data_IF_665127712070
#
_entry.id   IF_665127712070
#
_cell.length_a   1.000
_cell.length_b   1.000
_cell.length_c   1.000
_cell.angle_alpha   90.00
_cell.angle_beta   90.00
_cell.angle_gamma   90.00
#
_symmetry.space_group_name_H-M   'P 1'
#
loop_
_entity.id
_entity.type
_entity.pdbx_description
1 polymer ?
#
# COMPACT_ATOMS: atom_id res chain seq x y z
N UNK A 1 56.30 -2.03 48.18
CA UNK A 1 54.67 -1.70 48.45
C UNK A 1 54.60 -1.12 47.11
N UNK A 2 53.85 -1.67 46.55
CA UNK A 2 53.08 -0.97 45.47
C UNK A 2 51.85 -0.28 45.19
N UNK A 3 51.93 1.29 45.19
CA UNK A 3 51.16 2.20 45.21
C UNK A 3 49.89 1.94 44.14
N UNK A 4 49.03 1.71 44.35
CA UNK A 4 47.59 1.42 43.59
C UNK A 4 47.30 2.69 43.37
N UNK A 5 47.54 3.14 42.00
CA UNK A 5 46.66 5.07 41.60
C UNK A 5 45.57 4.36 41.73
N UNK A 6 45.01 5.01 42.58
CA UNK A 6 43.59 5.58 42.68
C UNK A 6 42.64 6.69 42.24
N UNK A 7 43.18 6.70 40.88
CA UNK A 7 42.38 7.62 39.54
C UNK A 7 41.34 7.17 39.25
N UNK A 8 40.76 6.13 39.63
CA UNK A 8 39.05 5.78 39.15
C UNK A 8 38.30 6.61 39.67
N UNK A 9 38.25 8.16 39.20
CA UNK A 9 37.00 9.09 39.30
C UNK A 9 35.97 8.42 38.43
N UNK A 10 34.96 7.55 39.06
CA UNK A 10 34.01 6.66 38.67
C UNK A 10 32.73 8.17 38.58
N UNK A 11 32.20 7.81 37.75
CA UNK A 11 31.12 8.53 37.26
C UNK A 11 30.16 8.85 38.88
N UNK A 12 30.02 9.96 38.67
CA UNK A 12 29.40 10.80 39.74
C UNK A 12 28.23 10.68 39.90
N UNK A 13 27.10 9.81 40.85
CA UNK A 13 25.58 9.76 40.80
C UNK A 13 25.03 10.70 40.53
N UNK A 14 25.39 12.36 40.97
CA UNK A 14 24.94 13.70 40.17
C UNK A 14 24.89 13.62 38.94
N UNK A 15 25.84 13.29 38.25
CA UNK A 15 26.36 13.64 36.86
C UNK A 15 25.45 12.76 36.24
N UNK A 16 25.42 11.45 36.64
CA UNK A 16 24.29 10.23 35.94
C UNK A 16 22.72 10.89 35.90
N UNK A 17 22.30 11.26 37.01
CA UNK A 17 21.31 12.28 37.54
C UNK A 17 20.55 13.04 36.21
N UNK A 18 21.85 14.34 36.11
CA UNK A 18 21.32 15.09 35.30
C UNK A 18 21.53 14.83 33.94
N UNK A 19 22.07 14.04 33.73
CA UNK A 19 22.26 12.75 31.87
C UNK A 19 20.84 12.81 31.98
N UNK A 20 20.28 11.62 32.42
CA UNK A 20 19.29 10.96 32.32
C UNK A 20 17.95 11.91 32.34
N UNK A 21 17.74 12.97 33.36
CA UNK A 21 17.03 14.43 33.50
C UNK A 21 16.82 15.09 31.90
N UNK A 22 18.12 15.13 31.53
CA UNK A 22 17.85 16.17 30.01
C UNK A 22 17.46 14.88 29.47
N UNK A 23 17.90 14.08 28.71
CA UNK A 23 17.38 12.85 28.08
C UNK A 23 15.95 12.56 27.88
N UNK A 24 15.56 12.50 29.25
CA UNK A 24 13.81 12.15 29.25
C UNK A 24 13.05 13.48 28.99
N UNK A 25 13.71 14.84 28.89
CA UNK A 25 12.96 15.86 28.38
C UNK A 25 13.27 15.86 26.95
N UNK A 26 14.23 15.67 26.15
CA UNK A 26 14.86 15.75 25.22
C UNK A 26 13.87 14.27 24.29
N UNK A 27 13.35 13.12 25.02
CA UNK A 27 13.12 12.33 23.98
C UNK A 27 11.49 12.57 24.24
N UNK A 28 10.83 13.45 25.56
CA UNK A 28 9.66 13.90 25.43
C UNK A 28 9.18 15.06 24.27
N UNK A 29 9.61 15.59 23.75
CA UNK A 29 9.94 16.43 23.06
C UNK A 29 9.54 16.33 21.32
N UNK A 30 10.29 15.10 20.95
CA UNK A 30 10.85 14.88 19.57
C UNK A 30 9.90 13.21 19.18
N UNK A 31 9.81 12.56 20.23
CA UNK A 31 9.00 11.49 20.47
C UNK A 31 7.75 11.44 19.30
N UNK A 32 6.84 12.17 19.80
CA UNK A 32 5.46 13.04 18.88
C UNK A 32 5.90 13.27 17.65
N UNK A 33 7.13 13.50 17.06
CA UNK A 33 7.54 14.09 16.04
C UNK A 33 7.99 13.06 14.71
N UNK A 34 8.98 12.10 15.69
CA UNK A 34 9.49 11.05 15.00
C UNK A 34 8.30 10.13 14.69
N UNK A 35 7.73 9.56 15.64
CA UNK A 35 6.58 8.80 15.59
C UNK A 35 5.21 9.51 14.18
N UNK A 36 5.43 10.31 14.48
CA UNK A 36 4.29 10.76 13.05
C UNK A 36 5.02 10.75 11.82
N UNK A 37 6.22 11.49 11.85
CA UNK A 37 7.08 11.06 10.49
C UNK A 37 7.69 9.93 10.32
N UNK A 38 7.22 8.58 11.10
CA UNK A 38 7.46 7.45 10.30
C UNK A 38 5.94 6.64 10.03
N UNK A 39 5.27 7.44 10.67
CA UNK A 39 4.04 7.27 9.86
C UNK A 39 3.87 7.56 8.35
N UNK A 40 4.18 8.57 8.42
CA UNK A 40 4.16 9.70 6.99
C UNK A 40 5.30 9.08 5.89
N UNK A 41 5.73 8.37 6.21
CA UNK A 41 6.96 7.39 5.64
C UNK A 41 6.51 6.06 5.43
N UNK A 42 5.44 5.67 6.08
CA UNK A 42 5.24 4.69 5.99
C UNK A 42 3.41 4.28 4.69
N UNK A 43 3.28 5.79 4.93
CA UNK A 43 2.05 6.04 4.18
C UNK A 43 2.53 6.38 2.81
N UNK A 44 3.93 7.40 2.65
CA UNK A 44 3.95 7.33 1.13
C UNK A 44 5.02 6.19 0.70
N UNK A 45 5.30 5.29 1.68
CA UNK A 45 5.86 3.63 0.91
C UNK A 45 4.67 2.94 0.41
N UNK A 46 3.53 2.92 1.32
CA UNK A 46 1.82 2.30 0.58
C UNK A 46 1.39 3.20 -0.29
N UNK A 47 1.67 4.55 -0.38
CA UNK A 47 1.15 5.02 -1.79
C UNK A 47 1.89 4.87 -3.15
N UNK A 48 3.33 4.79 -3.05
CA UNK A 48 4.16 4.74 -3.94
C UNK A 48 3.41 3.12 -4.90
N UNK A 49 3.52 2.09 -3.48
CA UNK A 49 3.00 0.86 -4.28
C UNK A 49 1.92 0.91 -5.26
N UNK A 50 0.68 1.70 -4.35
CA UNK A 50 -0.53 2.14 -5.33
C UNK A 50 -0.36 2.43 -6.65
N UNK A 51 0.89 3.03 -6.69
CA UNK A 51 0.83 4.23 -8.05
C UNK A 51 1.39 2.77 -9.15
N UNK A 52 2.44 2.23 -8.43
CA UNK A 52 3.26 0.60 -8.65
C UNK A 52 1.66 0.25 -9.60
N UNK A 53 1.31 -0.28 -8.93
CA UNK A 53 -0.01 -0.92 -8.82
C UNK A 53 -1.04 -0.31 -10.64
N UNK A 54 -1.27 0.77 -10.14
CA UNK A 54 -2.11 1.85 -11.10
C UNK A 54 -1.17 1.45 -12.65
N UNK A 55 0.17 1.95 -12.50
CA UNK A 55 1.17 1.41 -14.00
C UNK A 55 1.01 0.17 -14.59
N UNK A 56 0.58 -0.98 -13.68
CA UNK A 56 0.66 -2.08 -14.28
C UNK A 56 -0.73 -2.74 -14.63
N UNK A 57 -1.31 -1.64 -13.67
CA UNK A 57 -3.13 -2.70 -14.82
C UNK A 57 -3.26 -1.65 -16.40
N UNK A 58 -2.86 -0.43 -15.70
CA UNK A 58 -2.57 0.88 -17.20
C UNK A 58 -1.58 0.20 -18.58
N UNK A 59 -0.64 -0.86 -18.03
CA UNK A 59 0.24 -1.70 -18.73
C UNK A 59 -0.61 -2.57 -19.01
N UNK A 60 -1.35 -3.63 -18.86
CA UNK A 60 -2.11 -4.51 -19.04
C UNK A 60 -3.27 -4.10 -19.93
N UNK A 61 -3.77 -3.09 -19.38
CA UNK A 61 -4.66 -2.51 -20.57
C UNK A 61 -4.68 -2.02 -21.85
N UNK A 62 -2.85 -2.47 -22.55
CA UNK A 62 -2.37 -2.64 -23.90
C UNK A 62 -2.95 -3.07 -24.50
N UNK A 63 -2.78 -4.95 -23.90
CA UNK A 63 -3.45 -5.95 -24.64
C UNK A 63 -5.03 -6.15 -25.06
N UNK A 64 -5.45 -6.15 -26.48
CA UNK A 64 -6.90 -6.20 -26.67
C UNK A 64 -7.59 -6.50 -26.03
N UNK A 65 -8.12 -7.80 -25.61
CA UNK A 65 -8.25 -8.71 -24.62
C UNK A 65 -8.87 -8.39 -23.81
N UNK A 66 -8.05 -7.83 -23.39
CA UNK A 66 -8.13 -7.11 -21.76
C UNK A 66 -9.24 -5.94 -21.61
N UNK A 67 -8.78 -5.38 -22.95
CA UNK A 67 -9.49 -3.92 -23.55
C UNK A 67 -11.06 -4.17 -23.45
N UNK A 68 -11.43 -5.48 -24.29
CA UNK A 68 -12.38 -5.50 -24.83
C UNK A 68 -13.30 -5.98 -23.36
N UNK A 69 -12.63 -6.93 -22.43
CA UNK A 69 -13.08 -7.62 -21.25
C UNK A 69 -13.28 -6.24 -20.42
N UNK A 70 -12.39 -5.14 -20.59
CA UNK A 70 -12.86 -4.33 -18.87
C UNK A 70 -14.60 -3.45 -20.09
N UNK A 71 -14.37 -3.13 -21.41
CA UNK A 71 -15.47 -2.33 -22.15
C UNK A 71 -16.85 -3.27 -21.78
N UNK A 72 -16.69 -4.31 -22.01
CA UNK A 72 -17.65 -5.33 -21.56
C UNK A 72 -18.40 -5.63 -20.22
N UNK A 73 -17.28 -5.14 -19.38
CA UNK A 73 -17.71 -5.03 -17.91
C UNK A 73 -17.94 -3.58 -16.99
N UNK A 74 -17.51 -2.72 -18.33
CA UNK A 74 -17.89 -1.50 -17.70
C UNK A 74 -19.61 -0.93 -17.48
N UNK A 75 -19.98 -0.24 -16.55
CA UNK A 75 -20.77 -0.06 -16.21
C UNK A 75 -21.39 1.47 -15.96
N UNK A 76 -22.71 1.76 -15.98
CA UNK A 76 -22.95 3.45 -15.40
C UNK A 76 -23.27 3.85 -16.91
N UNK A 77 -24.48 4.87 -17.12
CA UNK A 77 -25.00 5.79 -17.82
C UNK A 77 -24.33 6.97 -18.63
N UNK A 78 -23.04 7.88 -17.36
CA UNK A 78 -22.81 8.70 -17.78
C UNK A 78 -21.46 8.40 -17.86
N UNK A 79 -20.89 7.88 -17.31
CA UNK A 79 -19.52 7.83 -17.17
C UNK A 79 -19.23 5.91 -16.93
N UNK A 80 -18.96 5.38 -17.87
CA UNK A 80 -19.00 3.91 -18.20
C UNK A 80 -17.62 3.23 -17.40
N UNK A 81 -17.72 2.85 -15.81
CA UNK A 81 -16.66 2.55 -15.32
C UNK A 81 -16.65 0.90 -14.71
N UNK A 82 -15.66 0.35 -15.44
CA UNK A 82 -15.04 -1.28 -14.85
C UNK A 82 -14.67 -1.19 -13.89
N UNK A 83 -15.35 -2.01 -12.60
CA UNK A 83 -14.10 -1.85 -11.36
C UNK A 83 -13.65 -2.81 -11.42
N UNK A 84 -12.98 -3.51 -11.33
CA UNK A 84 -11.90 -4.72 -10.91
C UNK A 84 -11.38 -5.17 -9.53
N UNK A 85 -11.51 -5.72 -8.75
CA UNK A 85 -10.81 -6.22 -7.60
C UNK A 85 -9.79 -6.61 -7.94
N UNK A 86 -8.65 -6.06 -7.52
CA UNK A 86 -7.35 -6.75 -7.85
C UNK A 86 -6.90 -8.01 -7.26
N UNK A 87 -7.46 -8.44 -5.91
CA UNK A 87 -7.23 -10.04 -5.84
C UNK A 87 -7.88 -10.82 -6.25
N UNK A 88 -9.60 -10.44 -7.00
CA UNK A 88 -9.75 -11.49 -8.12
C UNK A 88 -8.92 -11.48 -9.18
N UNK A 89 -8.24 -10.53 -10.18
CA UNK A 89 -7.81 -10.11 -11.25
C UNK A 89 -6.52 -11.48 -11.20
N UNK A 90 -5.67 -11.45 -9.68
CA UNK A 90 -4.67 -11.99 -9.08
C UNK A 90 -5.12 -13.60 -9.12
N UNK A 91 -6.62 -13.69 -8.90
CA UNK A 91 -6.93 -15.00 -8.87
C UNK A 91 -7.55 -15.98 -10.34
N UNK A 92 -7.21 -14.93 -11.02
CA UNK A 92 -8.08 -15.18 -12.31
C UNK A 92 -9.26 -15.10 -12.22
N UNK A 93 -10.22 -14.42 -12.00
CA UNK A 93 -11.42 -14.06 -11.93
C UNK A 93 -11.48 -12.50 -11.72
N UNK A 94 -11.63 -11.78 -12.76
CA UNK A 94 -11.24 -10.22 -12.65
C UNK A 94 -12.51 -10.20 -13.13
N UNK A 95 -13.08 -10.46 -14.33
CA UNK A 95 -13.92 -10.37 -15.03
C UNK A 95 -15.11 -11.34 -15.15
N UNK A 96 -16.11 -10.53 -15.10
CA UNK A 96 -17.69 -11.52 -14.75
C UNK A 96 -17.75 -11.68 -16.70
N UNK A 97 -18.06 -11.26 -17.15
CA UNK A 97 -18.02 -11.05 -18.65
C UNK A 97 -16.84 -11.43 -19.25
N UNK A 98 -16.24 -12.84 -20.23
CA UNK A 98 -15.57 -13.22 -20.43
C UNK A 98 -15.96 -12.76 -22.41
N UNK A 99 -15.36 -11.75 -23.17
CA UNK A 99 -15.86 -11.51 -24.85
C UNK A 99 -14.53 -12.71 -25.50
N UNK A 100 -13.64 -13.34 -25.05
CA UNK A 100 -12.91 -14.33 -25.03
C UNK A 100 -12.39 -15.01 -24.18
N UNK A 101 -12.61 -16.63 -24.47
CA UNK A 101 -12.45 -16.95 -23.80
C UNK A 101 -10.58 -16.92 -23.07
N UNK A 102 -10.72 -17.07 -21.77
CA UNK A 102 -9.03 -17.47 -21.22
C UNK A 102 -8.93 -16.16 -21.03
N UNK A 103 -9.52 -14.29 -21.30
CA UNK A 103 -9.01 -13.48 -21.14
C UNK A 103 -8.86 -13.05 -19.38
N UNK A 104 -9.01 -13.52 -18.31
CA UNK A 104 -9.22 -13.58 -16.84
C UNK A 104 -7.95 -14.03 -16.77
N UNK A 105 -7.34 -15.80 -17.79
CA UNK A 105 -5.80 -15.90 -17.06
C UNK A 105 -5.34 -15.08 -17.64
N UNK A 106 -5.22 -14.90 -18.99
CA UNK A 106 -4.04 -13.49 -19.68
C UNK A 106 -4.00 -12.65 -18.89
N UNK A 107 -5.01 -11.95 -18.20
CA UNK A 107 -4.77 -10.92 -17.61
C UNK A 107 -4.24 -10.64 -16.19
N UNK A 108 -4.33 -12.20 -15.60
CA UNK A 108 -3.67 -12.83 -14.35
C UNK A 108 -2.44 -12.76 -14.66
N UNK A 109 -1.78 -13.54 -15.72
CA UNK A 109 -0.59 -13.70 -16.34
C UNK A 109 0.13 -11.97 -16.46
N UNK A 110 -0.49 -11.18 -16.96
CA UNK A 110 0.25 -9.64 -17.22
C UNK A 110 0.16 -9.22 -16.47
N UNK A 111 -0.73 -9.19 -14.62
CA UNK A 111 -0.32 -8.39 -13.64
C UNK A 111 1.19 -9.53 -12.63
N UNK A 112 0.98 -10.65 -12.57
CA UNK A 112 2.36 -11.13 -12.62
C UNK A 112 3.47 -10.99 -13.28
N UNK A 113 3.14 -10.77 -14.25
CA UNK A 113 4.63 -10.62 -15.20
C UNK A 113 5.38 -9.17 -14.83
N UNK A 114 4.41 -8.31 -13.94
CA UNK A 114 4.74 -6.68 -13.85
C UNK A 114 4.91 -6.73 -12.70
N UNK A 115 4.62 -7.67 -11.63
CA UNK A 115 4.83 -7.69 -10.06
C UNK A 115 4.62 -8.99 -9.46
N UNK A 116 5.53 -8.92 -8.43
CA UNK A 116 6.13 -10.81 -8.66
C UNK A 116 4.48 -10.99 -7.36
N UNK A 117 3.86 -11.88 -7.07
CA UNK A 117 2.94 -12.61 -6.96
C UNK A 117 2.71 -12.47 -5.16
N UNK A 118 3.95 -12.58 -4.73
CA UNK A 118 4.23 -12.64 -2.85
C UNK A 118 4.82 -11.30 -2.43
N UNK A 119 4.84 -10.28 -3.35
CA UNK A 119 5.15 -8.89 -3.02
C UNK A 119 4.01 -7.77 -2.79
N UNK A 120 3.03 -8.21 -3.25
CA UNK A 120 1.35 -7.04 -3.12
C UNK A 120 0.57 -8.26 -2.38
N UNK A 121 0.25 -9.44 -2.10
CA UNK A 121 -0.80 -10.47 -1.94
C UNK A 121 0.20 -11.32 -0.91
N UNK A 122 -0.92 -11.46 -0.14
CA UNK A 122 -0.30 -12.65 1.11
C UNK A 122 -1.57 -13.79 1.39
N UNK A 123 -1.79 -14.70 0.82
CA UNK A 123 -3.06 -15.19 1.44
C UNK A 123 -2.70 -15.62 2.31
N UNK A 124 -3.53 -15.32 3.16
CA UNK A 124 -3.52 -16.11 5.07
C UNK A 124 -4.83 -17.13 5.07
N UNK A 125 -5.00 -17.61 6.09
CA UNK A 125 -5.66 -18.97 6.46
C UNK A 125 -7.52 -17.89 6.55
N UNK A 126 -7.44 -16.49 6.90
CA UNK A 126 -8.12 -15.81 6.87
C UNK A 126 -8.76 -15.18 5.88
N UNK A 127 -8.02 -14.94 4.48
CA UNK A 127 -8.43 -14.11 3.34
C UNK A 127 -7.01 -13.91 2.69
N UNK A 128 -7.10 -13.01 1.75
CA UNK A 128 -6.07 -12.27 1.30
C UNK A 128 -5.42 -10.79 1.95
N UNK A 129 -4.55 -10.94 2.50
CA UNK A 129 -3.74 -9.52 3.25
C UNK A 129 -3.17 -9.08 1.90
N UNK A 130 -3.28 -7.46 2.18
CA UNK A 130 -1.59 -6.72 1.35
C UNK A 130 -0.59 -7.14 2.22
N UNK A 131 0.64 -7.17 1.62
CA UNK A 131 1.62 -7.73 1.91
C UNK A 131 2.73 -6.15 1.99
N UNK A 132 2.00 -5.41 0.81
CA UNK A 132 2.63 -3.91 0.65
C UNK A 132 2.36 -3.04 1.58
N UNK A 133 1.29 -2.56 2.37
CA UNK A 133 0.81 -1.58 3.11
C UNK A 133 0.95 -2.39 4.80
N UNK A 134 1.95 -0.90 5.13
CA UNK A 134 2.40 -0.98 6.58
C UNK A 134 2.12 0.00 7.72
N UNK A 135 1.46 0.97 6.56
CA UNK A 135 0.36 2.53 7.67
C UNK A 135 -0.62 1.83 8.47
N UNK A 136 -0.32 2.85 9.44
CA UNK A 136 -2.03 2.16 10.48
C UNK A 136 -3.34 2.58 9.65
N UNK A 137 -3.54 3.95 8.57
CA UNK A 137 -4.56 3.73 8.20
C UNK A 137 -4.74 2.58 7.30
N UNK A 138 -3.54 1.79 6.79
CA UNK A 138 -3.83 0.95 6.22
C UNK A 138 -4.59 -0.17 6.56
N UNK A 139 -4.46 -0.30 7.59
CA UNK A 139 -4.68 -1.81 8.48
C UNK A 139 -6.64 -1.81 8.14
N UNK A 140 -7.11 -0.72 8.19
CA UNK A 140 -8.37 -0.95 7.94
C UNK A 140 -8.93 -1.05 6.42
N UNK A 141 -7.95 -1.03 5.80
CA UNK A 141 -8.61 -0.86 4.24
C UNK A 141 -8.56 -3.29 3.99
N UNK A 142 -9.89 -3.43 3.19
CA UNK A 142 -9.79 -4.51 3.12
C UNK A 142 -9.85 -4.84 0.91
N UNK A 143 -10.53 -3.91 0.59
CA UNK A 143 -10.42 -4.15 -0.79
C UNK A 143 -9.85 -3.05 -1.79
N UNK A 144 -8.49 -3.88 -2.52
CA UNK A 144 -7.82 -2.87 -3.62
C UNK A 144 -8.79 -3.07 -4.89
N UNK A 145 -8.98 -1.92 -5.99
CA UNK A 145 -9.98 -1.97 -7.02
C UNK A 145 -8.99 -0.65 -7.77
N UNK A 146 -9.08 -1.32 -8.28
CA UNK A 146 -8.95 -0.76 -10.38
C UNK A 146 -10.15 -0.21 -10.76
N UNK A 147 -10.18 1.15 -10.67
CA UNK A 147 -11.30 1.77 -11.95
C UNK A 147 -11.29 2.33 -13.02
N UNK A 148 -11.71 1.36 -14.14
CA UNK A 148 -11.26 1.93 -15.63
C UNK A 148 -12.54 2.80 -16.37
N UNK A 149 -12.40 4.40 -15.77
CA UNK A 149 -13.19 5.09 -16.70
C UNK A 149 -13.08 5.16 -18.30
N UNK A 150 -13.72 3.95 -18.89
CA UNK A 150 -13.79 3.88 -20.58
C UNK A 150 -14.21 4.94 -21.34
N UNK A 151 -15.06 6.26 -20.30
CA UNK A 151 -15.23 7.21 -21.50
C UNK A 151 -14.42 8.08 -21.20
N UNK A 152 -13.30 8.92 -20.18
CA UNK A 152 -12.33 9.43 -19.74
C UNK A 152 -11.06 9.18 -20.40
N UNK A 153 -10.99 7.48 -20.08
CA UNK A 153 -9.81 7.14 -19.90
C UNK A 153 -9.01 7.17 -18.75
N UNK A 154 -9.51 7.30 -17.89
CA UNK A 154 -8.96 7.43 -16.64
C UNK A 154 -8.95 6.46 -15.95
N UNK A 155 -7.62 6.20 -15.35
CA UNK A 155 -7.24 4.40 -14.57
C UNK A 155 -6.96 4.81 -12.74
N UNK A 156 -8.28 4.80 -12.03
CA UNK A 156 -8.33 5.28 -10.70
C UNK A 156 -8.15 3.52 -9.47
N UNK A 157 -6.69 3.48 -9.13
CA UNK A 157 -6.52 1.97 -8.35
C UNK A 157 -6.29 2.99 -6.86
N UNK A 158 -7.34 2.36 -6.15
CA UNK A 158 -7.90 2.69 -4.65
C UNK A 158 -7.58 1.40 -3.80
N UNK A 159 -7.30 2.12 -2.43
CA UNK A 159 -7.15 1.01 -0.88
C UNK A 159 -8.90 1.35 -0.52
N UNK A 160 -9.82 0.36 -0.56
CA UNK A 160 -11.02 0.84 0.36
C UNK A 160 -10.95 0.08 1.78
N UNK A 161 -12.26 0.74 2.23
CA UNK A 161 -12.45 -0.44 3.60
C UNK A 161 -13.71 -1.25 3.27
N UNK A 162 -13.83 -1.06 1.81
CA UNK A 162 -15.36 -2.11 0.96
C UNK A 162 -16.27 -0.73 0.80
N UNK A 163 -16.36 0.44 1.36
CA UNK A 163 -17.27 1.84 1.19
C UNK A 163 -16.31 2.59 0.96
N UNK A 164 -15.54 3.60 1.22
CA UNK A 164 -14.68 4.09 1.49
C UNK A 164 -13.14 3.90 1.32
N UNK A 165 -12.53 5.25 0.59
CA UNK A 165 -11.09 5.07 0.31
C UNK A 165 -10.43 5.31 1.33
N UNK A 166 -9.17 4.62 1.84
CA UNK A 166 -8.85 4.83 3.21
C UNK A 166 -8.16 5.95 2.49
N UNK A 167 -7.76 6.89 4.09
CA UNK A 167 -7.58 8.46 4.60
C UNK A 167 -6.45 8.15 5.17
N UNK A 168 -5.20 8.40 4.83
CA UNK A 168 -4.07 8.51 6.37
C UNK A 168 -4.13 9.23 6.27
N UNK A 169 -3.03 9.96 7.52
CA UNK A 169 -2.38 11.36 7.76
C UNK A 169 -2.03 12.33 6.91
N UNK A 170 -1.62 11.75 5.62
CA UNK A 170 -0.82 12.61 4.71
C UNK A 170 -0.86 12.03 3.28
N UNK A 171 -1.80 10.94 3.20
CA UNK A 171 -2.26 10.55 2.37
C UNK A 171 -3.77 10.10 1.46
N UNK A 172 -4.24 10.05 0.81
CA UNK A 172 -5.52 9.15 0.49
C UNK A 172 -5.17 8.24 -0.32
N UNK A 173 -5.50 7.22 -0.32
CA UNK A 173 -5.16 5.99 -0.86
C UNK A 173 -5.70 5.83 -1.90
N UNK A 174 -5.57 6.47 -2.78
CA UNK A 174 -6.32 6.21 -4.33
C UNK A 174 -5.70 7.25 -5.60
N UNK A 175 -4.99 6.34 -6.53
CA UNK A 175 -4.23 7.02 -7.58
C UNK A 175 -4.66 6.83 -8.65
N UNK A 176 -4.80 7.96 -9.54
CA UNK A 176 -5.24 8.91 -10.63
C UNK A 176 -4.75 8.63 -12.01
N UNK A 177 -4.44 7.46 -12.73
CA UNK A 177 -3.50 7.98 -14.14
C UNK A 177 -4.30 8.67 -15.49
#
# INVERSE_FOLDING_TARGET
MKKLNKDNKGFSLVELLVVIAIMVVLVGVIAPTLLSNIEKTREAKDYQALDTLAGNVQSAMIDEDVYDAIMANATGTTEKICTINLVDAYNGSAFTTEPKAGVNTKFQNLLKDYLAQDAVFKTTATGTTFSVFGAKAAKEGTTLQAKVNTTTGSITVEFTDGTNVIKGKSVEYSVTR
#
